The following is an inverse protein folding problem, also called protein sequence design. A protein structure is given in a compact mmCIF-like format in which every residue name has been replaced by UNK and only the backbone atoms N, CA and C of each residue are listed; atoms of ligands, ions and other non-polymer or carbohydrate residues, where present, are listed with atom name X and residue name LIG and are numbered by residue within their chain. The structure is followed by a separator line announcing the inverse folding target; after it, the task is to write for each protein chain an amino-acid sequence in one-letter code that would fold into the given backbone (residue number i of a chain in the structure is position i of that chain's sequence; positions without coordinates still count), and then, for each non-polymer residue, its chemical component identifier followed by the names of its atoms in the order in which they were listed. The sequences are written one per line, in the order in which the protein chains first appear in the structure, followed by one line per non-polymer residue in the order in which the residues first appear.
data_IF_586825172581
#
_entry.id   IF_586825172581
#
_cell.length_a   1.000
_cell.length_b   1.000
_cell.length_c   1.000
_cell.angle_alpha   90.00
_cell.angle_beta   90.00
_cell.angle_gamma   90.00
#
_symmetry.space_group_name_H-M   'P 1'
#
loop_
_entity.id
_entity.type
_entity.pdbx_description
1 polymer ?
#
# COMPACT_ATOMS: atom_id res chain seq x y z
N UNK A 1 -29.67 -30.89 1.62
CA UNK A 1 -28.37 -30.20 1.53
C UNK A 1 -27.27 -30.17 2.24
N UNK A 2 -25.95 -30.48 2.10
CA UNK A 2 -25.34 -30.51 3.37
C UNK A 2 -24.97 -29.35 3.94
N UNK A 3 -24.69 -28.81 5.04
CA UNK A 3 -24.42 -27.74 5.41
C UNK A 3 -22.76 -27.57 5.57
N UNK A 4 -22.43 -26.33 4.60
CA UNK A 4 -20.99 -25.66 4.70
C UNK A 4 -20.56 -25.52 5.92
N UNK A 5 -19.47 -26.20 6.34
CA UNK A 5 -18.54 -25.80 7.26
C UNK A 5 -18.33 -24.32 7.80
N UNK A 6 -19.02 -23.70 8.81
CA UNK A 6 -18.48 -22.45 9.59
C UNK A 6 -17.21 -22.34 9.58
N UNK A 7 -16.07 -21.60 8.56
CA UNK A 7 -14.77 -21.56 8.94
C UNK A 7 -14.74 -20.46 9.36
N UNK A 8 -14.54 -20.53 11.39
CA UNK A 8 -14.07 -19.75 11.92
C UNK A 8 -12.62 -18.68 11.52
N UNK A 9 -12.80 -17.48 10.88
CA UNK A 9 -11.72 -16.46 10.12
C UNK A 9 -10.92 -15.85 11.17
N UNK A 10 -10.83 -16.54 12.27
CA UNK A 10 -9.57 -15.53 13.64
C UNK A 10 -8.80 -16.44 13.56
N UNK A 11 -7.56 -16.56 12.32
CA UNK A 11 -6.31 -16.64 12.68
C UNK A 11 -5.62 -15.54 13.41
N UNK A 12 -5.13 -15.76 14.34
CA UNK A 12 -4.26 -14.45 15.38
C UNK A 12 -3.07 -14.74 14.63
N UNK A 13 -2.81 -13.07 14.83
CA UNK A 13 -1.39 -12.92 14.63
C UNK A 13 -0.33 -13.44 15.32
N UNK A 14 -0.15 -14.74 15.81
CA UNK A 14 0.80 -15.26 16.73
C UNK A 14 1.92 -16.09 15.75
N UNK A 15 1.83 -16.16 14.75
CA UNK A 15 2.16 -16.87 13.67
C UNK A 15 3.05 -16.96 12.69
N UNK A 16 4.19 -15.87 13.48
CA UNK A 16 5.38 -15.76 12.70
C UNK A 16 6.60 -16.48 14.10
N UNK A 17 6.58 -17.85 13.07
CA UNK A 17 8.27 -18.31 13.97
C UNK A 17 8.96 -17.20 14.32
N UNK A 18 9.54 -17.01 15.81
CA UNK A 18 11.02 -16.55 16.30
C UNK A 18 11.97 -17.20 15.39
N UNK A 19 12.85 -16.82 14.44
CA UNK A 19 13.34 -17.58 13.77
C UNK A 19 13.45 -17.19 11.95
N UNK A 20 12.67 -16.58 11.67
CA UNK A 20 12.82 -16.38 10.18
C UNK A 20 14.13 -15.80 9.73
N UNK A 21 14.64 -16.75 8.90
CA UNK A 21 16.05 -16.87 7.84
C UNK A 21 15.83 -15.49 7.79
N UNK A 22 16.73 -14.28 7.15
CA UNK A 22 16.41 -13.36 6.86
C UNK A 22 16.56 -13.48 4.83
N UNK A 23 15.70 -13.30 4.98
CA UNK A 23 14.49 -13.13 3.19
C UNK A 23 15.49 -11.57 2.78
N UNK A 24 16.39 -12.59 1.83
CA UNK A 24 16.82 -11.38 0.99
C UNK A 24 15.84 -10.32 0.48
N UNK A 25 16.10 -9.06 0.96
CA UNK A 25 15.21 -7.89 0.35
C UNK A 25 15.07 -7.61 -1.18
N UNK A 26 13.87 -7.86 -1.79
CA UNK A 26 13.91 -8.01 -3.07
C UNK A 26 14.01 -6.16 -3.69
N UNK A 27 14.10 -5.01 -3.15
CA UNK A 27 14.47 -3.65 -3.22
C UNK A 27 16.02 -3.50 -2.51
N UNK A 28 17.33 -3.20 -3.04
CA UNK A 28 18.24 -2.98 -2.73
C UNK A 28 18.12 -1.92 -2.09
N UNK A 29 18.92 -1.47 -1.33
CA UNK A 29 19.32 0.21 -0.91
C UNK A 29 19.71 1.05 -2.01
N UNK A 30 20.27 0.69 -2.50
CA UNK A 30 20.43 1.28 -3.98
C UNK A 30 19.47 2.05 -4.46
N UNK A 31 18.58 0.76 -5.00
CA UNK A 31 16.87 1.37 -5.55
C UNK A 31 16.24 2.51 -4.69
N UNK A 32 16.26 1.94 -3.32
CA UNK A 32 15.40 2.84 -2.19
C UNK A 32 16.33 4.24 -1.93
N UNK A 33 17.47 4.81 -2.62
CA UNK A 33 18.42 5.87 -2.26
C UNK A 33 17.81 6.56 -3.94
N UNK A 34 18.21 5.70 -4.48
CA UNK A 34 17.74 6.14 -5.95
C UNK A 34 16.07 6.70 -6.32
N UNK A 35 14.89 6.07 -5.82
CA UNK A 35 13.85 6.79 -5.04
C UNK A 35 13.61 7.60 -4.83
N UNK A 36 14.70 7.49 -3.70
CA UNK A 36 14.40 8.80 -2.74
C UNK A 36 15.27 9.88 -3.31
N UNK A 37 15.92 9.94 -4.17
CA UNK A 37 16.49 10.96 -5.01
C UNK A 37 15.75 11.80 -6.05
N UNK A 38 14.73 10.89 -6.61
CA UNK A 38 14.12 11.09 -7.54
C UNK A 38 12.63 12.24 -7.29
N UNK A 39 12.27 11.59 -6.23
CA UNK A 39 10.81 12.38 -5.37
C UNK A 39 11.48 13.53 -4.65
N UNK A 40 13.10 13.92 -4.27
CA UNK A 40 13.44 14.79 -3.43
C UNK A 40 13.21 16.15 -4.70
N UNK A 41 12.57 17.26 -3.64
CA UNK A 41 12.47 18.58 -4.09
C UNK A 41 11.13 18.39 -4.74
N UNK A 42 10.55 17.19 -5.35
CA UNK A 42 9.34 17.01 -5.56
C UNK A 42 7.84 17.84 -5.52
N UNK A 43 7.05 18.24 -5.96
CA UNK A 43 5.69 18.13 -5.59
C UNK A 43 5.00 16.98 -5.90
N UNK A 44 4.53 16.59 -4.40
CA UNK A 44 3.67 15.13 -4.16
C UNK A 44 2.51 15.19 -4.24
N UNK A 45 1.61 14.46 -5.10
CA UNK A 45 -0.36 14.66 -4.68
C UNK A 45 -0.19 13.45 -3.54
N UNK A 46 -0.35 14.24 -2.58
CA UNK A 46 -1.24 12.92 -1.64
C UNK A 46 -2.69 12.25 -2.16
N UNK A 47 -2.39 11.10 -1.16
CA UNK A 47 -3.70 10.21 -1.79
C UNK A 47 -4.72 10.87 -0.84
N UNK A 48 -5.85 11.21 -2.01
CA UNK A 48 -6.99 11.83 -1.53
C UNK A 48 -8.23 11.03 -1.57
N UNK A 49 -8.85 10.16 -1.19
CA UNK A 49 -9.79 9.32 -1.03
C UNK A 49 -10.50 10.13 -1.73
N UNK A 50 -11.61 9.53 -2.69
CA UNK A 50 -12.84 9.77 -3.30
C UNK A 50 -12.66 11.25 -3.88
N UNK A 51 -11.36 11.71 -4.30
CA UNK A 51 -10.98 12.94 -4.62
C UNK A 51 -9.95 12.46 -5.66
N UNK A 52 -9.06 11.62 -5.79
CA UNK A 52 -7.56 11.40 -5.81
C UNK A 52 -7.51 10.83 -7.10
N UNK A 53 -8.65 10.56 -8.02
CA UNK A 53 -8.65 9.42 -8.76
C UNK A 53 -7.84 10.02 -10.29
N UNK A 54 -8.15 8.67 -11.31
CA UNK A 54 -7.09 9.28 -12.51
C UNK A 54 -7.50 10.46 -12.77
N UNK A 55 -8.71 11.28 -13.52
CA UNK A 55 -8.95 12.15 -14.30
C UNK A 55 -8.35 13.15 -13.64
N UNK A 56 -8.28 13.66 -11.82
CA UNK A 56 -7.66 14.57 -10.85
C UNK A 56 -5.93 14.43 -10.89
N UNK A 57 -5.68 13.19 -10.72
CA UNK A 57 -4.22 13.03 -10.94
C UNK A 57 -3.91 13.45 -12.64
N UNK A 58 -4.11 13.32 -13.47
CA UNK A 58 -3.94 13.97 -15.00
C UNK A 58 -3.86 15.61 -14.68
N UNK A 59 -4.92 16.24 -14.30
CA UNK A 59 -4.85 17.59 -14.20
C UNK A 59 -3.71 18.17 -13.25
N UNK A 60 -3.73 17.11 -12.19
CA UNK A 60 -2.47 17.69 -11.34
C UNK A 60 -1.22 17.70 -11.95
N UNK A 61 -0.88 16.31 -12.85
CA UNK A 61 0.16 16.10 -13.56
C UNK A 61 0.07 17.49 -14.97
N UNK A 62 -0.65 17.86 -14.98
CA UNK A 62 -0.48 18.80 -16.32
C UNK A 62 -0.64 20.50 -15.90
N UNK A 63 -0.65 20.43 -14.37
CA UNK A 63 -0.20 21.66 -13.98
C UNK A 63 1.43 21.44 -13.18
N UNK A 64 1.86 20.56 -13.25
CA UNK A 64 2.91 20.34 -13.02
C UNK A 64 3.70 19.32 -12.08
N UNK A 65 2.63 18.62 -11.14
CA UNK A 65 2.73 17.48 -10.66
C UNK A 65 3.51 16.42 -10.77
N UNK A 66 4.83 16.28 -10.30
CA UNK A 66 5.20 15.09 -10.39
C UNK A 66 5.54 13.92 -10.48
N UNK A 67 4.81 13.77 -8.96
CA UNK A 67 4.83 12.46 -8.41
C UNK A 67 3.11 12.44 -7.70
N UNK A 68 2.78 11.51 -8.13
CA UNK A 68 1.47 10.88 -8.06
C UNK A 68 0.96 10.08 -6.97
N UNK A 69 -0.16 9.87 -6.36
CA UNK A 69 -0.33 8.79 -5.43
C UNK A 69 -1.78 8.15 -5.62
N UNK A 70 -2.39 7.27 -5.86
CA UNK A 70 -3.73 6.62 -6.14
C UNK A 70 -4.57 7.33 -4.82
N UNK A 71 -5.89 7.27 -4.83
CA UNK A 71 -6.43 6.52 -3.71
C UNK A 71 -6.36 5.85 -2.97
N UNK A 72 -6.35 5.93 -1.88
CA UNK A 72 -6.09 4.72 -0.23
C UNK A 72 -7.35 3.50 -1.04
N UNK A 73 -6.50 2.26 -1.38
CA UNK A 73 -6.98 1.07 -2.13
C UNK A 73 -6.96 -0.16 -0.23
N UNK A 74 -7.99 -0.77 -0.15
CA UNK A 74 -8.17 -1.78 0.62
C UNK A 74 -7.46 -3.32 -0.12
N UNK A 75 -6.78 -3.08 0.65
CA UNK A 75 -5.45 -4.48 0.64
C UNK A 75 -6.35 -5.43 0.08
N UNK A 76 -7.11 -5.90 1.11
CA UNK A 76 -7.86 -7.15 0.61
C UNK A 76 -9.11 -7.43 -0.20
N UNK A 77 -9.56 -5.86 -0.57
CA UNK A 77 -10.78 -6.29 -1.75
C UNK A 77 -9.97 -6.03 -2.82
N UNK A 78 -8.73 -5.42 -2.95
CA UNK A 78 -8.36 -5.87 -4.17
C UNK A 78 -7.83 -6.66 -4.77
N UNK A 79 -7.18 -7.81 -3.85
CA UNK A 79 -6.72 -9.10 -3.79
C UNK A 79 -8.18 -9.93 -4.14
N UNK A 80 -9.44 -9.67 -3.42
CA UNK A 80 -10.41 -10.09 -4.05
C UNK A 80 -11.30 -9.18 -5.66
N UNK A 81 -10.51 -9.17 -5.98
CA UNK A 81 -10.51 -8.34 -8.00
C UNK A 81 -12.21 -7.38 -7.52
N UNK A 82 -11.97 -6.31 -6.10
CA UNK A 82 -12.90 -6.08 -6.69
C UNK A 82 -12.94 -4.78 -7.13
N UNK A 83 -13.81 -4.42 -8.49
CA UNK A 83 -13.39 -3.97 -9.46
C UNK A 83 -13.53 -2.15 -9.68
N UNK A 84 -13.88 -1.65 -8.20
CA UNK A 84 -13.40 -0.27 -7.46
C UNK A 84 -12.22 -0.05 -7.34
N UNK A 85 -11.73 -1.02 -6.51
CA UNK A 85 -10.00 -1.30 -5.90
C UNK A 85 -9.43 -0.90 -6.73
N UNK A 86 -9.55 -2.16 -7.72
CA UNK A 86 -8.68 -2.15 -9.36
C UNK A 86 -8.70 -0.74 -10.20
N UNK A 87 -9.69 -0.11 -10.16
CA UNK A 87 -9.63 1.05 -10.84
C UNK A 87 -8.58 1.86 -10.10
N UNK A 88 -8.49 2.09 -9.00
CA UNK A 88 -7.92 2.79 -8.12
C UNK A 88 -6.08 2.59 -8.52
N UNK A 89 -5.68 1.47 -9.33
CA UNK A 89 -4.44 0.81 -9.29
C UNK A 89 -4.16 1.41 -11.05
N UNK A 90 -4.83 1.64 -11.79
CA UNK A 90 -4.75 2.58 -12.84
C UNK A 90 -3.99 3.57 -12.81
N UNK A 91 -3.27 3.42 -13.68
CA UNK A 91 -1.75 4.65 -13.80
C UNK A 91 -2.41 4.68 -15.75
N UNK A 92 -1.95 6.68 -15.73
CA UNK A 92 -1.59 7.38 -16.61
C UNK A 92 -0.55 7.42 -17.57
N UNK A 93 -0.32 7.19 -18.97
CA UNK A 93 1.33 7.49 -18.81
C UNK A 93 1.47 8.57 -19.31
N UNK A 94 1.33 9.63 -18.39
CA UNK A 94 1.31 11.04 -18.53
C UNK A 94 1.98 10.88 -16.45
N UNK A 95 2.15 9.71 -16.19
CA UNK A 95 2.48 10.04 -14.89
C UNK A 95 3.78 9.79 -14.99
N UNK A 96 4.31 10.74 -14.35
CA UNK A 96 6.33 10.27 -14.50
C UNK A 96 6.39 9.66 -13.18
N UNK A 97 5.94 9.67 -11.70
CA UNK A 97 5.96 8.71 -10.67
C UNK A 97 5.14 8.46 -10.40
N UNK A 98 4.34 7.63 -10.30
CA UNK A 98 3.27 7.15 -9.64
C UNK A 98 3.26 5.89 -8.25
N UNK A 99 2.48 6.29 -7.23
CA UNK A 99 2.65 4.85 -5.71
C UNK A 99 1.27 4.81 -5.94
N UNK A 100 1.32 3.49 -5.26
CA UNK A 100 -0.28 2.52 -5.23
C UNK A 100 -0.30 2.71 -3.23
N UNK A 101 -1.23 3.83 -3.33
CA UNK A 101 -1.56 3.54 -1.69
C UNK A 101 -2.47 2.65 -0.95
N UNK A 102 -2.08 1.68 -0.01
CA UNK A 102 -2.74 0.38 0.16
C UNK A 102 -3.22 0.78 2.19
N UNK A 103 -4.24 -0.03 2.03
CA UNK A 103 -4.59 -0.05 3.68
C UNK A 103 -5.01 -1.54 4.02
N UNK A 104 -3.71 -2.09 5.15
CA UNK A 104 -3.91 -3.87 5.43
C UNK A 104 -3.12 -3.42 6.81
N UNK A 105 -3.63 -4.76 7.79
CA UNK A 105 -2.66 -4.65 9.03
C UNK A 105 -2.20 -6.15 8.54
N UNK A 106 -2.01 -6.52 7.68
CA UNK A 106 -1.79 -7.79 7.38
C UNK A 106 -0.42 -7.90 6.34
N UNK A 107 0.42 -8.71 6.91
CA UNK A 107 1.88 -8.85 5.73
C UNK A 107 1.86 -9.38 4.67
N UNK A 108 0.69 -10.43 4.55
CA UNK A 108 0.44 -11.14 3.54
C UNK A 108 0.23 -10.86 2.37
N UNK A 109 -1.45 -9.54 2.83
CA UNK A 109 -2.45 -8.95 2.45
C UNK A 109 -0.99 -7.52 1.58
N UNK A 110 -0.55 -6.92 2.18
CA UNK A 110 0.36 -5.80 2.24
C UNK A 110 1.72 -6.56 0.65
N UNK A 111 1.83 -7.30 0.84
CA UNK A 111 3.05 -8.03 -0.46
C UNK A 111 2.30 -8.40 -1.56
N UNK A 112 1.24 -9.23 -1.27
CA UNK A 112 0.72 -9.71 -2.60
C UNK A 112 -0.31 -8.23 -2.87
N UNK A 113 -0.80 -7.14 -2.63
CA UNK A 113 -1.18 -6.13 -2.78
C UNK A 113 -0.01 -4.90 -3.55
N UNK A 114 1.21 -5.77 -3.27
CA UNK A 114 2.28 -4.48 -3.81
C UNK A 114 2.49 -5.21 -4.76
N UNK A 115 2.53 -6.35 -4.85
CA UNK A 115 2.85 -7.07 -6.30
C UNK A 115 1.80 -6.65 -7.50
N UNK A 116 0.48 -6.92 -6.59
CA UNK A 116 -0.93 -6.02 -7.92
C UNK A 116 -0.01 -4.75 -8.39
N UNK A 117 0.54 -3.89 -7.55
CA UNK A 117 1.01 -2.43 -7.59
C UNK A 117 1.57 -2.43 -8.70
N UNK A 118 2.46 -3.50 -8.33
CA UNK A 118 3.97 -3.09 -9.16
C UNK A 118 3.34 -3.89 -10.94
N UNK A 119 2.83 -4.98 -10.76
CA UNK A 119 2.06 -5.70 -12.06
C UNK A 119 0.77 -4.28 -12.75
N UNK A 120 0.31 -3.64 -11.85
CA UNK A 120 -0.05 -2.26 -12.50
C UNK A 120 0.96 -1.14 -12.98
N UNK A 121 1.70 -1.53 -12.64
CA UNK A 121 2.83 -0.23 -12.99
C UNK A 121 3.24 0.77 -12.42
N UNK A 122 3.12 0.28 -10.78
CA UNK A 122 3.33 1.61 -9.54
C UNK A 122 4.98 1.57 -9.89
N UNK A 123 5.75 2.71 -9.52
CA UNK A 123 6.74 2.59 -8.88
C UNK A 123 6.69 2.79 -7.67
N UNK A 124 6.22 3.36 -6.56
CA UNK A 124 6.50 2.58 -5.18
C UNK A 124 5.13 1.81 -4.63
N UNK A 125 5.63 1.89 -3.24
CA UNK A 125 4.01 1.78 -2.57
C UNK A 125 4.01 2.63 -1.88
N UNK A 126 2.95 3.25 -1.21
CA UNK A 126 2.46 3.96 -0.07
C UNK A 126 1.64 3.29 1.42
N UNK A 127 1.87 2.48 2.35
CA UNK A 127 1.62 2.34 3.69
C UNK A 127 0.27 3.42 4.03
N UNK A 128 -0.83 2.97 4.65
CA UNK A 128 -1.60 4.48 4.89
C UNK A 128 -1.27 3.94 6.37
N UNK A 129 -0.92 4.73 7.39
CA UNK A 129 -1.04 5.48 8.61
C UNK A 129 -2.14 6.50 9.18
N UNK A 130 -2.25 7.07 8.41
CA UNK A 130 -2.76 8.66 8.61
C UNK A 130 -4.96 8.55 8.88
N UNK A 131 -5.04 7.38 8.22
CA UNK A 131 -6.30 8.08 7.74
C UNK A 131 -7.38 7.58 9.26
N UNK A 132 -7.98 8.43 9.85
CA UNK A 132 -8.98 8.37 10.62
C UNK A 132 -10.19 8.21 11.05
N UNK A 133 -10.90 7.87 9.19
CA UNK A 133 -12.11 7.31 9.25
C UNK A 133 -12.78 6.26 9.86
N UNK A 134 -13.91 5.94 10.27
CA UNK A 134 -14.65 5.33 10.93
C UNK A 134 -14.15 3.74 10.28
N UNK A 135 -14.41 3.87 9.06
CA UNK A 135 -14.33 2.67 8.41
C UNK A 135 -12.80 1.71 8.46
N UNK A 136 -11.64 2.57 8.40
CA UNK A 136 -10.54 2.24 8.49
C UNK A 136 -9.92 1.87 10.11
N UNK A 137 -10.61 2.89 11.17
CA UNK A 137 -10.30 2.29 12.31
C UNK A 137 -10.75 1.59 12.87
N UNK A 138 -12.34 1.23 12.62
CA UNK A 138 -13.15 -0.21 13.03
C UNK A 138 -12.17 -1.44 12.51
N UNK A 139 -11.91 -1.27 11.69
CA UNK A 139 -10.94 -2.66 10.90
C UNK A 139 -9.21 -2.63 11.35
N UNK A 140 -9.21 -1.83 12.19
CA UNK A 140 -7.39 -1.98 12.56
C UNK A 140 -6.46 -1.22 11.79
N UNK A 141 -7.04 -0.49 10.67
CA UNK A 141 -5.91 0.37 9.74
C UNK A 141 -6.06 2.07 9.80
N UNK A 142 -5.15 2.33 8.87
CA UNK A 142 -4.82 3.97 9.34
C UNK A 142 -4.54 4.45 10.08
N UNK A 143 -4.64 5.41 11.08
CA UNK A 143 -3.86 6.02 12.05
C UNK A 143 -3.95 4.82 13.35
N UNK A 144 -4.83 3.94 13.40
CA UNK A 144 -4.83 2.68 14.00
C UNK A 144 -3.98 2.35 14.56
N UNK A 145 -3.06 2.02 13.88
CA UNK A 145 -1.94 1.11 13.53
C UNK A 145 -0.91 1.79 14.38
N UNK A 146 -0.88 3.20 14.44
CA UNK A 146 0.11 3.90 15.04
C UNK A 146 -0.19 4.22 17.09
N UNK A 147 -1.52 3.21 17.46
CA UNK A 147 -1.15 2.70 18.82
C UNK A 147 -0.50 1.49 19.35
N UNK A 148 0.56 0.98 18.15
CA UNK A 148 0.79 0.04 18.70
C UNK A 148 2.25 -0.17 17.53
N UNK A 149 3.22 0.34 17.97
CA UNK A 149 4.44 0.89 16.63
C UNK A 149 5.43 -0.20 16.85
N UNK A 150 5.71 -1.04 17.40
CA UNK A 150 6.03 -2.23 17.78
C UNK A 150 5.16 -3.49 16.41
N UNK A 151 4.19 -3.44 16.34
CA UNK A 151 3.33 -4.00 15.35
C UNK A 151 3.45 -3.32 14.16
N UNK A 152 3.07 -1.75 13.68
CA UNK A 152 3.61 -1.19 12.70
C UNK A 152 4.72 -1.44 12.10
N UNK A 153 6.13 -1.44 13.35
CA UNK A 153 7.32 -1.76 12.59
C UNK A 153 7.54 -3.46 11.99
N UNK A 154 6.94 -4.10 12.78
CA UNK A 154 6.49 -5.86 11.79
C UNK A 154 6.05 -5.46 10.25
N UNK A 155 5.03 -4.90 10.91
CA UNK A 155 4.16 -5.22 9.59
C UNK A 155 5.13 -4.27 8.06
N UNK A 156 5.91 -2.76 8.60
CA UNK A 156 6.28 -2.12 7.97
C UNK A 156 7.39 -3.17 6.87
N UNK A 157 8.31 -3.58 8.36
CA UNK A 157 9.75 -4.43 7.67
C UNK A 157 9.20 -5.74 6.96
N UNK A 158 8.40 -6.24 7.24
CA UNK A 158 7.41 -7.38 6.54
C UNK A 158 6.66 -7.10 5.31
N UNK A 159 6.94 -5.73 4.81
CA UNK A 159 5.71 -5.50 3.35
C UNK A 159 6.64 -4.83 3.04
N UNK A 160 8.28 -3.67 3.16
CA UNK A 160 9.25 -3.98 2.44
C UNK A 160 10.20 -4.88 2.11
N UNK A 161 10.09 -6.04 3.10
CA UNK A 161 11.31 -7.11 2.33
C UNK A 161 10.49 -7.90 1.14
N UNK A 162 9.09 -8.30 1.54
CA UNK A 162 8.37 -9.13 0.08
C UNK A 162 7.92 -8.21 -0.81
N UNK A 163 8.11 -6.86 -1.24
CA UNK A 163 7.72 -6.22 -2.39
C UNK A 163 8.73 -5.53 -3.29
N UNK A 164 8.31 -5.82 -4.60
CA UNK A 164 9.51 -5.46 -5.88
C UNK A 164 9.49 -3.97 -5.81
N UNK A 165 8.78 -2.95 -4.65
CA UNK A 165 8.67 -1.53 -5.11
C UNK A 165 9.50 -0.81 -3.75
N UNK A 166 10.00 0.40 -3.53
CA UNK A 166 10.13 0.87 -2.79
C UNK A 166 8.84 1.19 -1.94
N UNK A 167 8.94 0.85 -0.51
CA UNK A 167 8.10 1.54 0.22
C UNK A 167 8.07 2.67 1.30
N UNK A 168 7.01 3.51 1.27
CA UNK A 168 6.44 4.44 2.09
C UNK A 168 5.76 4.54 2.88
N UNK A 169 5.70 5.47 4.02
CA UNK A 169 4.61 5.09 4.73
C UNK A 169 3.58 6.44 4.92
N UNK A 170 2.78 7.20 5.25
CA UNK A 170 2.04 8.19 5.39
C UNK A 170 1.02 8.06 6.90
N UNK A 171 1.79 9.08 7.58
CA UNK A 171 0.98 8.96 8.79
C UNK A 171 0.34 10.20 8.93
#
# INVERSE_FOLDING_TARGET
MPKRPHVDGRRQFSDIPDGMETVERVVTDEKIAAFRASIANELVLAPLTKGGNLPFRRLCVDLGCNVTVSEMVFARYALKRNPVELARLRRHESEKTFGVQIATNQIAEGVNAGRLAFESGADFLDLNCGCPIHETWKRGLGAKLLKKPAKLERLVRGIADGVPLPLTVKI
#
